data_IF_122248087369
#
_entry.id   IF_122248087369
#
_cell.length_a   1.000
_cell.length_b   1.000
_cell.length_c   1.000
_cell.angle_alpha   90.00
_cell.angle_beta   90.00
_cell.angle_gamma   90.00
#
_symmetry.space_group_name_H-M   'P 1'
#
loop_
_entity.id
_entity.type
_entity.pdbx_description
1 polymer ?
#
# COMPACT_ATOMS: atom_id res chain seq x y z
N UNK A 1 10.90 27.06 -7.60
CA UNK A 1 9.79 25.80 -7.50
C UNK A 1 11.01 24.90 -7.15
N UNK A 2 11.89 23.94 -6.07
CA UNK A 2 12.36 23.27 -6.03
C UNK A 2 12.98 22.59 -4.98
N UNK A 3 12.25 22.94 -3.70
CA UNK A 3 12.40 22.87 -1.89
C UNK A 3 11.66 21.52 -1.48
N UNK A 4 10.11 21.23 -2.67
CA UNK A 4 9.45 20.38 -2.13
C UNK A 4 9.66 18.82 -2.72
N UNK A 5 10.42 18.84 -3.35
CA UNK A 5 10.69 17.22 -4.13
C UNK A 5 11.84 16.80 -3.55
N UNK A 6 13.03 17.12 -2.54
CA UNK A 6 13.96 16.00 -2.26
C UNK A 6 13.60 15.81 -0.60
N UNK A 7 12.62 16.38 0.18
CA UNK A 7 11.86 15.91 1.19
C UNK A 7 11.00 14.78 0.96
N UNK A 8 10.00 14.95 -0.20
CA UNK A 8 9.12 13.84 -0.39
C UNK A 8 10.12 12.69 -0.69
N UNK A 9 10.70 12.83 -1.69
CA UNK A 9 11.62 11.92 -1.90
C UNK A 9 12.22 11.06 -1.00
N UNK A 10 12.74 11.82 0.02
CA UNK A 10 13.30 11.16 1.44
C UNK A 10 12.48 10.46 2.12
N UNK A 11 11.30 11.16 2.49
CA UNK A 11 10.27 10.31 2.84
C UNK A 11 9.27 8.67 2.03
N UNK A 12 9.64 9.33 1.07
CA UNK A 12 8.98 8.21 -0.01
C UNK A 12 10.00 6.64 0.30
N UNK A 13 11.52 7.22 0.04
CA UNK A 13 12.75 6.16 0.62
C UNK A 13 11.88 5.14 2.08
N UNK A 14 12.12 6.08 3.11
CA UNK A 14 11.69 5.84 4.27
C UNK A 14 10.30 4.86 4.49
N UNK A 15 9.29 5.58 3.67
CA UNK A 15 7.77 4.72 3.68
C UNK A 15 8.36 3.63 2.96
N UNK A 16 9.08 3.24 1.76
CA UNK A 16 9.14 2.12 1.07
C UNK A 16 10.55 1.14 1.87
N UNK A 17 11.06 1.27 2.62
CA UNK A 17 12.00 1.03 3.20
C UNK A 17 11.33 0.13 4.65
N UNK A 18 9.83 0.81 4.74
CA UNK A 18 8.90 0.20 6.31
C UNK A 18 8.22 -0.47 5.64
N UNK A 19 7.75 -0.35 4.03
CA UNK A 19 7.04 -1.84 3.82
C UNK A 19 7.34 -2.81 3.21
N UNK A 20 9.05 -2.79 3.29
CA UNK A 20 9.47 -4.01 3.01
C UNK A 20 9.93 -4.04 4.24
N UNK A 21 10.52 -3.97 5.27
CA UNK A 21 10.96 -3.98 6.29
C UNK A 21 9.59 -4.91 7.10
N UNK A 22 8.17 -4.19 7.31
CA UNK A 22 7.03 -5.22 7.98
C UNK A 22 6.68 -6.32 6.85
N UNK A 23 7.53 -6.37 5.33
CA UNK A 23 6.92 -7.36 4.45
C UNK A 23 7.53 -8.67 4.26
N UNK A 24 9.09 -8.49 5.48
CA UNK A 24 10.41 -9.14 5.41
C UNK A 24 10.15 -9.89 7.08
N UNK A 25 10.06 -8.88 7.92
CA UNK A 25 10.21 -9.40 9.98
C UNK A 25 8.83 -9.89 10.25
N UNK A 26 7.61 -9.00 9.59
CA UNK A 26 6.42 -9.37 10.34
C UNK A 26 5.52 -10.38 9.83
N UNK A 27 6.10 -11.67 9.97
CA UNK A 27 5.60 -13.00 9.15
C UNK A 27 4.49 -13.70 10.17
N UNK A 28 3.57 -13.58 10.13
CA UNK A 28 2.02 -14.27 10.76
C UNK A 28 1.72 -15.57 10.08
N UNK A 29 1.76 -16.66 10.41
CA UNK A 29 1.11 -17.63 9.55
C UNK A 29 -0.26 -17.80 9.34
N UNK A 30 -0.41 -17.70 8.35
CA UNK A 30 -1.98 -18.15 8.29
C UNK A 30 -1.73 -20.04 7.70
N UNK A 31 -3.05 -20.24 7.62
CA UNK A 31 -3.70 -21.44 7.42
C UNK A 31 -3.22 -22.15 6.54
N UNK A 32 -2.75 -21.45 5.53
CA UNK A 32 -1.97 -21.92 3.96
C UNK A 32 -0.03 -21.39 4.28
N UNK A 33 -0.16 -23.19 3.70
CA UNK A 33 1.52 -23.00 3.78
C UNK A 33 2.52 -21.83 3.43
N UNK A 34 3.71 -20.99 3.38
CA UNK A 34 4.13 -19.81 2.30
C UNK A 34 3.36 -18.55 2.50
N UNK A 35 1.61 -18.38 3.03
CA UNK A 35 0.95 -17.26 3.27
C UNK A 35 1.49 -17.04 4.34
N UNK A 36 1.35 -15.62 4.27
CA UNK A 36 2.08 -15.28 5.62
C UNK A 36 1.19 -13.53 5.78
N UNK A 37 0.76 -13.21 6.75
CA UNK A 37 -0.05 -11.71 7.31
C UNK A 37 1.23 -10.94 7.29
N UNK A 38 1.24 -10.14 6.55
CA UNK A 38 2.70 -9.34 6.87
C UNK A 38 1.87 -8.29 6.38
N UNK A 39 2.31 -7.20 7.13
CA UNK A 39 1.91 -5.24 7.36
C UNK A 39 2.70 -4.34 6.14
N UNK A 40 3.36 -4.74 5.05
CA UNK A 40 3.90 -4.24 3.78
C UNK A 40 3.47 -3.02 3.32
N UNK A 41 1.91 -3.17 3.33
CA UNK A 41 1.15 -2.32 2.70
C UNK A 41 1.46 -0.92 3.48
N UNK A 42 1.88 -0.53 4.85
CA UNK A 42 1.64 0.47 5.71
C UNK A 42 3.28 1.84 5.05
N UNK A 43 3.58 0.99 4.20
CA UNK A 43 4.47 2.30 3.49
C UNK A 43 3.55 3.16 2.39
N UNK A 44 3.22 1.67 1.46
CA UNK A 44 2.71 2.72 0.15
C UNK A 44 1.32 3.11 0.68
N UNK A 45 0.42 3.12 1.98
CA UNK A 45 -0.45 3.67 2.59
C UNK A 45 -0.22 4.95 2.99
N UNK A 46 0.81 5.26 4.21
CA UNK A 46 1.40 6.51 4.45
C UNK A 46 2.02 7.32 3.44
N UNK A 47 2.91 6.61 2.50
CA UNK A 47 2.94 7.63 1.26
C UNK A 47 1.55 8.25 0.77
N UNK A 48 0.66 7.37 0.39
CA UNK A 48 -0.22 7.86 -0.63
C UNK A 48 -0.58 8.98 0.30
N UNK A 49 -1.41 9.19 1.46
CA UNK A 49 -2.39 10.08 2.59
C UNK A 49 -0.71 11.12 2.20
N UNK A 50 0.22 10.91 2.36
CA UNK A 50 0.83 12.28 3.60
C UNK A 50 1.67 13.03 2.28
N UNK A 51 1.90 12.15 1.06
CA UNK A 51 2.72 12.63 0.39
C UNK A 51 1.75 12.92 -1.41
N UNK A 52 0.82 12.16 -1.46
CA UNK A 52 -0.06 12.31 -2.73
C UNK A 52 0.07 10.80 -3.74
N UNK A 53 -0.69 11.18 -4.69
CA UNK A 53 -0.46 9.85 -5.52
C UNK A 53 0.18 9.66 -6.51
N UNK A 54 1.23 10.53 -6.76
CA UNK A 54 2.34 10.35 -7.48
C UNK A 54 3.57 9.58 -6.42
N UNK A 55 3.98 10.03 -5.50
CA UNK A 55 4.60 9.12 -4.66
C UNK A 55 4.19 8.06 -3.68
N UNK A 56 2.91 7.73 -3.35
CA UNK A 56 2.14 6.70 -2.81
C UNK A 56 2.33 5.46 -4.18
N UNK A 57 2.12 5.64 -5.25
CA UNK A 57 2.33 5.15 -6.24
C UNK A 57 4.42 4.38 -6.35
N UNK A 58 5.29 5.24 -6.42
CA UNK A 58 6.40 5.14 -6.26
C UNK A 58 6.26 4.02 -5.49
N UNK A 59 5.81 4.59 -4.11
CA UNK A 59 6.48 3.84 -2.61
C UNK A 59 5.97 2.82 -3.06
N UNK A 60 4.20 2.31 -3.56
CA UNK A 60 3.59 0.97 -3.87
C UNK A 60 4.34 0.57 -4.54
N UNK A 61 5.23 0.65 -5.77
CA UNK A 61 5.94 0.03 -6.86
C UNK A 61 7.32 -0.33 -5.56
N UNK A 62 8.14 0.11 -4.92
CA UNK A 62 9.43 -0.36 -4.59
C UNK A 62 8.94 -1.45 -3.69
N UNK A 63 7.74 -1.21 -2.55
CA UNK A 63 7.21 -2.08 -1.45
C UNK A 63 7.00 -3.55 -2.39
N UNK A 64 6.10 -3.34 -3.42
CA UNK A 64 6.09 -4.58 -4.62
C UNK A 64 6.91 -5.37 -4.92
N UNK A 65 8.13 -4.78 -4.79
CA UNK A 65 9.25 -5.73 -6.01
C UNK A 65 10.16 -6.84 -5.12
N UNK A 66 9.96 -6.63 -3.41
CA UNK A 66 9.72 -7.89 -2.98
C UNK A 66 8.96 -9.03 -3.15
N UNK A 67 7.56 -8.95 -2.87
CA UNK A 67 6.39 -10.04 -2.98
C UNK A 67 7.05 -10.51 -4.42
N UNK A 68 7.27 -9.44 -5.30
CA UNK A 68 7.09 -9.92 -6.86
C UNK A 68 8.04 -10.78 -7.21
N UNK A 69 9.33 -10.42 -6.53
CA UNK A 69 10.67 -11.27 -6.66
C UNK A 69 10.35 -12.80 -5.96
N UNK A 70 10.03 -12.46 -4.27
CA UNK A 70 9.55 -14.17 -3.42
C UNK A 70 8.37 -14.62 -4.20
N UNK A 71 7.48 -14.21 -4.98
CA UNK A 71 6.10 -15.25 -5.35
C UNK A 71 6.59 -15.43 -6.89
N UNK A 72 7.87 -14.71 -7.26
CA UNK A 72 7.82 -14.82 -9.08
C UNK A 72 7.02 -13.93 -9.67
N UNK A 73 6.27 -13.14 -9.43
CA UNK A 73 4.75 -12.69 -10.04
C UNK A 73 5.48 -10.99 -10.31
N UNK A 74 6.00 -10.35 -10.96
CA UNK A 74 6.24 -9.74 -11.81
C UNK A 74 5.08 -8.32 -11.77
N UNK A 75 3.90 -8.66 -11.73
CA UNK A 75 3.10 -7.76 -12.02
C UNK A 75 2.51 -7.12 -10.27
N UNK A 76 3.21 -7.61 -9.51
CA UNK A 76 2.73 -7.68 -8.15
C UNK A 76 3.06 -5.87 -7.52
N UNK A 77 4.59 -5.79 -7.86
CA UNK A 77 4.75 -4.18 -8.02
C UNK A 77 4.09 -3.25 -8.74
N UNK A 78 3.43 -3.52 -10.25
CA UNK A 78 2.08 -2.22 -10.62
C UNK A 78 1.33 -2.31 -9.73
N UNK A 79 0.18 -3.76 -9.35
CA UNK A 79 -0.85 -4.09 -8.47
C UNK A 79 -0.74 -2.69 -7.00
N UNK A 80 0.57 -3.08 -6.26
CA UNK A 80 0.63 -2.50 -5.18
C UNK A 80 0.59 -0.56 -5.65
N UNK A 81 1.54 -0.39 -6.92
CA UNK A 81 1.29 0.94 -7.40
C UNK A 81 0.18 1.22 -7.33
N UNK A 82 -0.69 0.90 -8.24
CA UNK A 82 -2.11 1.16 -8.22
C UNK A 82 -3.06 1.28 -7.19
N UNK A 83 -2.56 0.96 -6.03
CA UNK A 83 -3.23 0.95 -4.29
C UNK A 83 -2.88 1.82 -3.83
N UNK A 84 -1.23 2.64 -4.25
CA UNK A 84 -0.65 3.80 -3.58
C UNK A 84 -1.49 4.72 -4.29
N UNK A 85 -2.23 4.94 -5.69
CA UNK A 85 -2.32 5.93 -6.40
C UNK A 85 -4.05 5.79 -6.17
N UNK A 86 -4.48 5.45 -5.91
CA UNK A 86 -6.36 5.38 -5.49
C UNK A 86 -6.59 5.47 -4.29
N UNK A 87 -5.61 4.79 -3.24
CA UNK A 87 -5.67 5.75 -1.87
C UNK A 87 -5.81 7.08 -1.77
N UNK A 88 -4.37 7.25 -2.79
CA UNK A 88 -4.50 9.16 -2.18
C UNK A 88 -4.82 9.74 -2.84
N UNK A 89 -5.96 9.31 -4.11
CA UNK A 89 -7.11 9.73 -4.65
C UNK A 89 -8.39 9.76 -4.16
N UNK A 90 -8.60 8.70 -3.20
CA UNK A 90 -9.76 8.75 -2.54
C UNK A 90 -9.63 9.44 -1.24
N UNK A 91 -8.42 9.62 -0.62
CA UNK A 91 -8.45 10.09 0.96
C UNK A 91 -8.29 11.82 0.83
N UNK A 92 -8.51 11.98 -0.51
CA UNK A 92 -9.04 13.61 -0.73
C UNK A 92 -10.42 13.52 -0.49
N UNK A 93 -11.18 12.49 -0.96
CA UNK A 93 -12.45 13.08 -0.76
C UNK A 93 -13.67 12.11 0.26
N UNK A 94 -12.38 11.21 1.43
CA UNK A 94 -12.94 10.18 1.73
C UNK A 94 -12.47 10.18 3.12
N UNK A 95 -13.14 9.18 4.14
CA UNK A 95 -12.42 9.15 5.39
C UNK A 95 -11.31 8.25 5.03
N UNK A 96 -10.01 8.12 5.54
CA UNK A 96 -9.09 7.52 5.32
C UNK A 96 -9.15 5.66 5.32
N UNK A 97 -10.12 5.38 6.30
CA UNK A 97 -10.27 3.85 6.42
C UNK A 97 -10.87 3.64 5.25
N UNK A 98 -11.90 4.53 4.65
CA UNK A 98 -12.83 3.94 3.83
C UNK A 98 -11.67 4.43 1.95
N UNK A 99 -10.88 5.23 2.57
CA UNK A 99 -9.79 5.23 1.07
C UNK A 99 -8.71 4.26 0.90
N UNK A 100 -8.31 3.82 1.92
CA UNK A 100 -7.25 2.82 2.26
C UNK A 100 -8.18 0.93 1.78
N UNK A 101 -9.27 0.94 2.21
CA UNK A 101 -10.00 0.08 1.66
C UNK A 101 -10.49 -0.11 0.20
N UNK A 102 -10.87 0.98 -0.49
CA UNK A 102 -11.58 0.69 -1.56
C UNK A 102 -10.26 1.54 -2.26
N UNK A 103 -9.21 1.96 -1.93
CA UNK A 103 -8.15 2.14 -2.69
C UNK A 103 -7.09 0.58 -2.95
N UNK A 104 -7.34 -0.48 -2.22
CA UNK A 104 -7.22 -1.72 -2.17
C UNK A 104 -7.81 -2.77 -3.43
N UNK A 105 -8.85 -1.85 -3.50
CA UNK A 105 -9.92 -2.89 -4.47
C UNK A 105 -9.30 -3.26 -6.13
N UNK A 106 -8.74 -2.13 -6.87
CA UNK A 106 -8.00 -3.13 -7.93
C UNK A 106 -6.64 -3.89 -7.98
N UNK A 107 -6.33 -3.69 -7.13
CA UNK A 107 -5.04 -4.88 -6.84
C UNK A 107 -5.97 -6.22 -6.57
N UNK A 108 -7.02 -6.40 -5.21
CA UNK A 108 -7.20 -7.57 -5.03
C UNK A 108 -8.02 -7.97 -6.07
N UNK A 109 -8.71 -7.33 -6.86
CA UNK A 109 -9.22 -7.64 -8.44
C UNK A 109 -8.19 -8.29 -9.21
N UNK A 110 -6.76 -7.32 -9.12
CA UNK A 110 -6.08 -7.98 -10.56
C UNK A 110 -5.11 -8.94 -10.17
N UNK A 111 -4.75 -9.15 -8.54
CA UNK A 111 -4.20 -10.69 -7.79
C UNK A 111 -5.47 -11.67 -8.07
N UNK A 112 -6.35 -11.55 -8.26
CA UNK A 112 -7.46 -12.75 -8.53
C UNK A 112 -7.51 -13.04 -10.43
N UNK A 113 -7.46 -12.42 -10.81
CA UNK A 113 -7.07 -12.33 -12.45
C UNK A 113 -6.02 -12.91 -12.87
N UNK A 114 -4.97 -12.65 -12.17
CA UNK A 114 -3.70 -13.17 -12.56
C UNK A 114 -3.68 -14.33 -12.32
N UNK A 115 -3.66 -14.64 -10.80
CA UNK A 115 -3.29 -16.15 -10.44
C UNK A 115 -4.60 -17.22 -10.18
N UNK A 116 -5.83 -16.37 -10.43
CA UNK A 116 -7.33 -17.58 -10.14
C UNK A 116 -7.62 -18.02 -12.06
N UNK A 117 -7.21 -16.74 -12.55
CA UNK A 117 -7.70 -17.03 -13.99
C UNK A 117 -6.85 -17.13 -14.80
N UNK A 118 -5.82 -16.50 -15.41
CA UNK A 118 -4.90 -16.32 -16.15
C UNK A 118 -4.12 -17.36 -15.95
N UNK A 119 -3.73 -17.47 -14.74
CA UNK A 119 -2.68 -18.78 -13.85
C UNK A 119 -1.24 -18.20 -14.47
N UNK A 120 -1.16 -16.98 -14.27
CA UNK A 120 0.22 -16.37 -14.49
C UNK A 120 0.84 -16.25 -12.59
N UNK A 121 2.28 -16.72 -12.44
CA UNK A 121 3.01 -17.02 -13.14
C UNK A 121 2.88 -18.70 -13.08
N UNK A 122 2.16 -19.47 -12.50
CA UNK A 122 2.14 -20.40 -12.30
C UNK A 122 0.40 -20.92 -12.20
N UNK A 123 -0.21 -20.20 -11.44
CA UNK A 123 -1.87 -20.66 -11.41
C UNK A 123 -1.82 -21.46 -10.42
N UNK A 124 -2.78 -21.07 -8.99
CA UNK A 124 -3.21 -20.98 -7.50
C UNK A 124 -4.26 -21.97 -7.61
N UNK A 125 -4.50 -22.99 -6.73
CA UNK A 125 -5.93 -23.47 -6.47
C UNK A 125 -6.68 -22.06 -5.70
N UNK A 126 -8.06 -22.20 -6.09
CA UNK A 126 -9.01 -21.35 -5.71
C UNK A 126 -8.46 -20.80 -4.24
N UNK A 127 -8.94 -22.15 -2.94
CA UNK A 127 -8.30 -22.37 -1.70
C UNK A 127 -7.06 -20.94 -1.42
N UNK A 128 -6.45 -21.28 -2.13
CA UNK A 128 -4.65 -20.25 -1.79
C UNK A 128 -5.23 -18.88 -2.24
N UNK A 129 -5.65 -18.79 -3.53
CA UNK A 129 -6.18 -17.29 -4.01
C UNK A 129 -7.11 -16.88 -2.87
N UNK A 130 -7.98 -17.29 -2.42
CA UNK A 130 -9.00 -17.08 -1.57
C UNK A 130 -8.21 -16.38 0.13
N UNK A 131 -7.40 -17.34 0.43
CA UNK A 131 -6.66 -17.32 1.49
C UNK A 131 -5.48 -15.75 1.85
N UNK A 132 -4.95 -15.84 0.30
CA UNK A 132 -3.83 -14.49 -0.15
C UNK A 132 -4.98 -13.16 -0.24
N UNK A 133 -6.35 -13.24 -0.96
CA UNK A 133 -7.29 -12.25 -0.79
C UNK A 133 -7.76 -11.56 0.49
N UNK A 134 -7.76 -13.06 0.87
CA UNK A 134 -8.49 -12.59 2.72
C UNK A 134 -7.33 -11.89 3.95
N UNK A 135 -6.12 -12.88 3.76
CA UNK A 135 -5.38 -12.44 4.20
C UNK A 135 -4.77 -10.69 4.02
N UNK A 136 -4.59 -10.19 2.88
CA UNK A 136 -4.85 -8.99 2.39
C UNK A 136 -5.67 -8.10 3.25
N UNK A 137 -7.30 -8.50 2.88
CA UNK A 137 -8.13 -7.63 3.47
C UNK A 137 -7.63 -7.16 4.75
N UNK A 138 -7.44 -8.28 5.25
CA UNK A 138 -7.33 -8.28 7.15
C UNK A 138 -6.39 -7.17 6.93
N UNK A 139 -4.86 -6.48 6.48
CA UNK A 139 -4.36 -6.10 6.30
C UNK A 139 -4.81 -4.33 6.14
N UNK A 140 -5.05 -4.90 5.31
CA UNK A 140 -6.16 -3.75 4.88
C UNK A 140 -6.90 -2.37 5.91
N UNK A 141 -7.92 -4.00 6.45
CA UNK A 141 -8.44 -3.31 7.66
C UNK A 141 -7.67 -2.31 8.65
N UNK A 142 -6.77 -3.46 9.40
CA UNK A 142 -5.63 -2.97 10.09
C UNK A 142 -5.25 -1.66 9.70
N UNK A 143 -4.59 -1.45 8.44
CA UNK A 143 -3.82 -0.27 8.35
C UNK A 143 -4.84 0.71 8.24
N UNK A 144 -6.68 0.31 7.83
CA UNK A 144 -7.47 1.42 7.59
C UNK A 144 -8.00 2.51 8.98
N UNK A 145 -7.50 1.53 9.70
CA UNK A 145 -8.05 1.99 11.45
C UNK A 145 -6.99 2.69 11.93
N UNK A 146 -5.84 2.38 11.43
CA UNK A 146 -4.33 2.84 11.98
C UNK A 146 -4.38 4.09 11.26
N UNK A 147 -4.85 4.13 9.75
CA UNK A 147 -4.48 5.82 9.44
C UNK A 147 -5.67 6.39 9.73
N UNK A 148 -6.71 5.92 9.96
CA UNK A 148 -7.93 7.00 10.55
C UNK A 148 -7.51 7.67 11.97
N UNK A 149 -6.75 6.75 12.82
CA UNK A 149 -6.80 7.00 14.09
C UNK A 149 -5.15 8.15 13.88
N UNK A 150 -4.03 7.66 13.06
CA UNK A 150 -3.17 8.98 12.92
C UNK A 150 -3.57 10.06 12.33
N UNK A 151 -4.32 10.13 11.43
CA UNK A 151 -4.79 11.40 10.83
C UNK A 151 -5.20 12.26 11.74
N UNK A 152 -6.06 11.92 12.80
CA UNK A 152 -6.80 12.31 13.97
C UNK A 152 -5.90 12.99 15.12
N UNK A 153 -4.30 12.72 14.78
CA UNK A 153 -3.13 13.36 15.35
C UNK A 153 -3.18 14.63 15.12
N UNK A 154 -3.20 15.70 15.85
CA UNK A 154 -2.82 17.51 15.83
C UNK A 154 -1.28 17.08 14.83
N UNK A 155 -0.44 16.23 15.58
CA UNK A 155 0.69 16.63 14.33
C UNK A 155 0.89 16.67 13.68
N UNK A 156 0.30 15.36 12.66
CA UNK A 156 -0.05 14.91 11.35
C UNK A 156 -0.86 15.81 11.03
N UNK A 157 -2.12 16.56 11.19
CA UNK A 157 -2.49 17.21 10.53
C UNK A 157 -1.65 18.70 10.60
N UNK A 158 -1.01 19.05 11.23
CA UNK A 158 0.47 20.07 11.32
C UNK A 158 1.15 20.10 9.99
N UNK A 159 1.63 18.88 10.11
CA UNK A 159 2.54 18.04 8.91
C UNK A 159 2.10 18.75 7.29
N UNK A 160 0.93 18.03 7.55
CA UNK A 160 0.21 18.67 6.11
C UNK A 160 -0.38 19.82 5.87
N UNK A 161 -0.50 20.88 6.79
CA UNK A 161 -1.59 21.68 6.82
C UNK A 161 0.19 22.63 6.52
N UNK A 162 1.53 22.43 6.96
CA UNK A 162 3.08 22.96 6.56
C UNK A 162 3.08 22.85 5.21
N UNK A 163 2.51 21.63 4.34
CA UNK A 163 2.77 21.35 2.48
C UNK A 163 1.54 22.23 2.32
N UNK A 164 0.40 22.74 2.56
CA UNK A 164 -0.46 23.39 2.14
C UNK A 164 -0.20 24.81 2.04
N UNK A 165 0.55 24.94 2.88
CA UNK A 165 1.27 26.48 3.26
C UNK A 165 1.89 26.96 2.03
N UNK A 166 2.24 25.87 1.53
CA UNK A 166 3.15 26.39 0.20
C UNK A 166 2.55 26.24 -1.03
N UNK A 167 1.09 26.01 -1.20
CA UNK A 167 0.36 26.81 -1.93
C UNK A 167 -0.20 28.12 -2.57
N UNK A 168 -0.05 28.97 -1.29
CA UNK A 168 -0.63 30.24 -1.58
C UNK A 168 0.50 31.29 -1.54
N UNK A 169 1.98 30.47 -1.66
CA UNK A 169 3.25 31.77 -2.04
C UNK A 169 3.89 31.45 -2.86
#
# INVERSE_FOLDING_TARGET
MKANNSKNIAFTAIFAALGILFGTILLIPTPVPNVYLDLSHIGTVLSAILLGPLFGGITGFIVGIWPGVTFGNFFVPVFKALTGIFIALLSKKTRPIIAVFAGYLPEAFLTYLTLAVLKIPYGLPLPVVYTILMKAFAEIIILGILMELLMRNKGVKQFLESKVAFLYL
#
